data_IF_860135129876
#
_entry.id   IF_860135129876
#
_cell.length_a   1.000
_cell.length_b   1.000
_cell.length_c   1.000
_cell.angle_alpha   90.00
_cell.angle_beta   90.00
_cell.angle_gamma   90.00
#
_symmetry.space_group_name_H-M   'P 1'
#
loop_
_entity.id
_entity.type
_entity.pdbx_description
1 polymer ?
#
# COMPACT_ATOMS: atom_id res chain seq x y z
N UNK A 1 74.80 -25.77 14.14
CA UNK A 1 73.53 -25.72 13.74
C UNK A 1 72.33 -24.70 14.71
N UNK A 2 72.02 -23.50 13.96
CA UNK A 2 71.49 -22.27 15.02
C UNK A 2 70.39 -21.63 13.86
N UNK A 3 69.48 -22.07 14.16
CA UNK A 3 68.21 -22.16 13.26
C UNK A 3 67.28 -20.03 13.62
N UNK A 4 67.74 -19.11 13.17
CA UNK A 4 66.80 -18.43 13.65
C UNK A 4 65.61 -18.21 12.72
N UNK A 5 64.67 -17.97 13.88
CA UNK A 5 63.42 -17.91 13.38
C UNK A 5 62.75 -16.39 13.41
N UNK A 6 63.13 -15.68 12.10
CA UNK A 6 62.38 -14.22 12.15
C UNK A 6 60.96 -13.90 12.42
N UNK A 7 60.33 -13.96 13.55
CA UNK A 7 58.94 -13.66 13.52
C UNK A 7 58.45 -12.38 13.04
N UNK A 8 57.96 -11.78 11.72
CA UNK A 8 57.46 -10.88 10.66
C UNK A 8 56.00 -10.60 11.45
N UNK A 9 56.31 -10.08 12.75
CA UNK A 9 54.98 -8.73 13.47
C UNK A 9 54.59 -8.17 12.53
N UNK A 10 53.69 -8.22 11.54
CA UNK A 10 52.55 -7.82 10.78
C UNK A 10 51.99 -7.06 11.72
N UNK A 11 52.09 -6.14 11.81
CA UNK A 11 51.24 -4.81 12.96
C UNK A 11 50.13 -4.32 11.73
N UNK A 12 49.01 -4.93 11.77
CA UNK A 12 47.86 -4.09 11.03
C UNK A 12 47.83 -3.02 11.79
N UNK A 13 48.11 -1.94 10.84
CA UNK A 13 47.74 -0.96 11.04
C UNK A 13 45.92 -0.85 11.02
N UNK A 14 45.07 -0.72 11.95
CA UNK A 14 43.77 -0.38 11.94
C UNK A 14 43.27 1.15 11.70
N UNK A 15 43.43 1.38 10.61
CA UNK A 15 43.43 2.72 10.24
C UNK A 15 41.87 2.98 10.84
N UNK A 16 41.12 3.98 12.07
CA UNK A 16 40.11 4.04 12.33
C UNK A 16 39.83 5.13 11.72
N UNK A 17 39.49 4.78 10.01
CA UNK A 17 38.95 5.97 9.23
C UNK A 17 37.66 6.58 10.30
N UNK A 18 38.03 7.83 10.88
CA UNK A 18 37.37 8.94 12.10
C UNK A 18 36.33 9.10 10.63
N UNK A 19 34.51 8.13 10.64
CA UNK A 19 33.93 8.53 9.76
C UNK A 19 33.38 10.08 10.30
N UNK A 20 33.70 11.11 9.50
CA UNK A 20 32.85 12.49 9.73
C UNK A 20 31.76 12.27 10.12
N UNK A 21 31.47 12.79 11.33
CA UNK A 21 30.07 13.10 11.46
C UNK A 21 29.11 13.73 10.54
N UNK A 22 28.06 13.09 9.92
CA UNK A 22 27.29 13.20 9.04
C UNK A 22 26.33 14.85 9.83
N UNK A 23 26.53 16.39 9.22
CA UNK A 23 25.62 17.07 9.54
C UNK A 23 24.31 17.37 8.81
N UNK A 24 23.67 18.12 8.34
CA UNK A 24 22.43 18.66 8.18
C UNK A 24 22.46 19.17 6.74
N UNK A 25 23.53 20.40 6.70
CA UNK A 25 24.41 20.88 5.56
C UNK A 25 24.66 19.60 4.31
N UNK A 26 25.21 18.52 4.88
CA UNK A 26 25.41 17.57 3.68
C UNK A 26 23.90 17.34 3.09
N UNK A 27 23.28 16.77 3.74
CA UNK A 27 21.78 16.58 3.24
C UNK A 27 21.09 17.46 2.33
N UNK A 28 21.68 19.12 2.83
CA UNK A 28 20.92 20.02 1.99
C UNK A 28 22.02 20.39 0.64
N UNK A 29 23.21 19.82 0.31
CA UNK A 29 23.95 19.78 -0.26
C UNK A 29 23.28 18.75 -1.17
N UNK A 30 23.23 17.63 -0.86
CA UNK A 30 22.48 16.68 -1.89
C UNK A 30 21.26 16.43 -2.13
N UNK A 31 20.37 17.30 -1.32
CA UNK A 31 18.86 17.92 -2.04
C UNK A 31 19.25 18.68 -3.44
N UNK A 32 20.15 19.39 -3.00
CA UNK A 32 20.63 20.57 -4.11
C UNK A 32 20.99 19.64 -5.48
N UNK A 33 21.70 18.57 -5.39
CA UNK A 33 21.96 18.24 -6.57
C UNK A 33 20.90 16.93 -6.64
N UNK A 34 20.08 16.78 -6.05
CA UNK A 34 18.78 16.07 -6.44
C UNK A 34 19.36 14.75 -6.42
N UNK A 35 20.54 14.07 -5.35
CA UNK A 35 20.92 12.92 -5.03
C UNK A 35 19.84 12.21 -4.19
N UNK A 36 18.92 11.81 -4.48
CA UNK A 36 17.54 11.51 -3.57
C UNK A 36 18.02 9.82 -3.11
N UNK A 37 18.47 9.37 -3.42
CA UNK A 37 18.78 7.70 -3.20
C UNK A 37 19.57 8.06 -1.95
N UNK A 38 20.86 8.81 -2.26
CA UNK A 38 21.79 8.91 -1.33
C UNK A 38 21.51 9.77 -0.17
N UNK A 39 20.46 10.81 -0.45
CA UNK A 39 19.90 11.25 1.03
C UNK A 39 19.03 10.31 1.54
N UNK A 40 18.50 9.40 1.44
CA UNK A 40 17.34 8.52 1.69
C UNK A 40 18.36 7.65 2.66
N UNK A 41 19.67 7.00 2.38
CA UNK A 41 20.52 6.25 3.08
C UNK A 41 21.05 6.90 3.63
N UNK A 42 21.87 8.18 3.86
CA UNK A 42 22.49 9.40 4.77
C UNK A 42 21.65 10.04 5.97
N UNK A 43 20.01 10.32 5.67
CA UNK A 43 19.22 10.68 6.66
C UNK A 43 19.30 9.62 7.60
N UNK A 44 19.09 8.90 8.44
CA UNK A 44 19.74 7.53 8.88
C UNK A 44 20.93 7.78 9.75
N UNK A 45 21.66 8.81 9.17
CA UNK A 45 23.11 8.85 9.83
C UNK A 45 23.12 10.13 10.89
N UNK A 46 22.44 11.06 10.48
CA UNK A 46 22.22 12.34 11.32
C UNK A 46 22.09 11.68 12.48
N UNK A 47 22.54 12.54 13.46
CA UNK A 47 22.46 12.17 15.02
C UNK A 47 20.96 12.29 15.16
N UNK A 48 20.19 11.57 16.06
CA UNK A 48 18.83 11.70 16.40
C UNK A 48 18.48 13.29 17.54
N UNK A 49 19.24 13.99 17.73
CA UNK A 49 18.95 15.61 18.12
C UNK A 49 18.81 16.39 17.31
N UNK A 50 19.75 16.17 15.60
CA UNK A 50 19.34 17.14 14.05
C UNK A 50 18.44 16.64 14.04
N UNK A 51 17.78 15.34 13.94
CA UNK A 51 16.31 14.99 13.18
C UNK A 51 15.23 16.28 13.55
N UNK A 52 15.33 17.42 13.03
CA UNK A 52 13.84 18.31 13.16
C UNK A 52 13.65 18.59 12.40
N UNK A 53 12.11 19.27 12.30
CA UNK A 53 11.49 19.35 11.16
C UNK A 53 11.75 19.55 9.92
N UNK A 54 13.07 20.17 9.16
CA UNK A 54 13.89 20.24 8.06
C UNK A 54 14.23 19.41 7.47
N UNK A 55 15.15 18.51 8.31
CA UNK A 55 15.25 17.21 7.84
C UNK A 55 14.66 16.32 7.71
N UNK A 56 13.09 16.24 8.26
CA UNK A 56 11.66 15.52 7.71
C UNK A 56 11.37 15.85 6.27
N UNK A 57 11.45 17.08 6.21
CA UNK A 57 11.21 17.77 4.73
C UNK A 57 12.22 17.36 3.45
N UNK A 58 13.32 16.95 3.81
CA UNK A 58 14.41 16.68 3.02
C UNK A 58 13.97 15.07 2.91
N UNK A 59 13.76 14.46 4.20
CA UNK A 59 13.51 12.94 4.05
C UNK A 59 12.35 12.68 2.80
N UNK A 60 11.12 13.41 3.39
CA UNK A 60 9.92 13.55 1.95
C UNK A 60 10.08 13.58 0.70
N UNK A 61 10.75 14.77 0.39
CA UNK A 61 10.76 15.31 -0.52
C UNK A 61 12.00 14.83 -1.55
N UNK A 62 12.93 13.61 -1.12
CA UNK A 62 13.80 12.54 -1.20
C UNK A 62 13.10 11.28 -1.51
N UNK A 63 11.70 11.14 -0.77
CA UNK A 63 11.01 9.76 -0.62
C UNK A 63 10.09 9.87 -2.06
N UNK A 64 9.67 11.10 -2.15
CA UNK A 64 8.47 11.63 -3.17
C UNK A 64 9.38 11.23 -4.46
N UNK A 65 10.32 12.22 -4.33
CA UNK A 65 11.24 12.17 -6.11
C UNK A 65 11.77 10.48 -6.58
N UNK A 66 12.01 9.93 -5.39
CA UNK A 66 12.23 8.37 -5.46
C UNK A 66 11.13 7.75 -5.94
N UNK A 67 10.25 7.78 -5.85
CA UNK A 67 8.95 7.00 -5.83
C UNK A 67 8.91 7.82 -7.65
N UNK A 68 8.86 9.06 -8.01
CA UNK A 68 8.79 9.62 -8.94
C UNK A 68 9.67 8.55 -10.69
N UNK A 69 10.97 8.13 -9.87
CA UNK A 69 11.93 7.28 -10.82
C UNK A 69 11.57 5.67 -11.01
N UNK A 70 10.92 5.21 -9.52
CA UNK A 70 10.76 4.12 -9.65
C UNK A 70 9.23 4.01 -10.98
N UNK A 71 8.33 5.52 -10.75
CA UNK A 71 7.26 5.23 -12.11
C UNK A 71 7.66 5.01 -13.44
N UNK A 72 8.96 5.45 -13.38
CA UNK A 72 9.43 5.56 -15.15
C UNK A 72 10.92 4.07 -14.98
N UNK A 73 10.92 3.59 -13.91
CA UNK A 73 11.73 2.84 -13.96
C UNK A 73 11.44 1.08 -14.62
N UNK A 74 12.26 0.23 -15.81
CA UNK A 74 11.95 -1.35 -16.02
C UNK A 74 11.62 -1.94 -14.98
N UNK A 75 12.19 -2.06 -13.41
CA UNK A 75 12.57 -2.66 -12.54
C UNK A 75 11.51 -3.25 -11.24
N UNK A 76 10.25 -3.09 -12.02
CA UNK A 76 8.61 -2.70 -10.61
C UNK A 76 8.46 -3.49 -9.39
N UNK A 77 9.05 -4.63 -9.91
CA UNK A 77 8.94 -5.62 -8.89
C UNK A 77 9.88 -5.40 -7.16
N UNK A 78 10.64 -4.69 -7.61
CA UNK A 78 11.73 -4.69 -6.65
C UNK A 78 11.77 -3.39 -6.12
N UNK A 79 10.48 -2.03 -6.37
CA UNK A 79 10.17 -1.05 -6.04
C UNK A 79 9.38 -0.57 -4.83
N UNK A 80 8.78 -1.66 -4.75
CA UNK A 80 7.69 -1.85 -3.63
C UNK A 80 8.40 -1.95 -2.32
N UNK A 81 8.97 -3.23 -2.02
CA UNK A 81 10.51 -3.38 -0.99
C UNK A 81 11.18 -2.00 -0.82
N UNK A 82 11.28 -1.32 -1.50
CA UNK A 82 12.04 -0.47 -1.47
C UNK A 82 10.67 0.99 -0.31
N UNK A 83 9.31 1.04 -0.70
CA UNK A 83 8.36 2.18 -0.63
C UNK A 83 8.21 1.27 1.41
N UNK A 84 8.26 0.08 1.06
CA UNK A 84 7.85 -0.78 2.56
C UNK A 84 8.80 -0.08 3.58
N UNK A 85 10.43 -0.09 2.86
CA UNK A 85 11.41 -0.12 3.47
C UNK A 85 11.47 1.68 4.19
N UNK A 86 11.41 2.64 3.07
CA UNK A 86 10.90 3.62 3.90
C UNK A 86 10.17 3.48 5.02
N UNK A 87 8.79 3.26 4.55
CA UNK A 87 7.69 3.53 5.14
C UNK A 87 7.83 2.77 6.88
N UNK A 88 8.59 1.90 6.58
CA UNK A 88 9.40 1.09 8.35
C UNK A 88 10.72 2.06 9.02
N UNK A 89 11.04 2.54 8.62
CA UNK A 89 12.48 3.70 8.28
C UNK A 89 12.11 4.95 8.54
N UNK A 90 10.56 5.34 8.33
CA UNK A 90 10.52 6.66 8.59
C UNK A 90 9.07 6.86 8.74
N UNK A 91 8.39 6.72 10.31
CA UNK A 91 6.78 6.63 10.67
C UNK A 91 6.58 7.75 10.12
N UNK A 92 6.73 8.78 9.95
CA UNK A 92 6.44 10.33 9.43
C UNK A 92 5.86 10.34 8.13
N UNK A 93 6.79 9.38 7.32
CA UNK A 93 6.20 9.20 5.92
C UNK A 93 5.16 8.55 5.62
N UNK A 94 4.45 7.32 6.76
CA UNK A 94 3.16 6.96 6.87
C UNK A 94 2.08 8.08 7.11
N UNK A 95 2.28 9.33 7.50
CA UNK A 95 1.21 10.72 7.63
C UNK A 95 1.45 11.22 6.36
N UNK A 96 2.54 11.43 5.43
CA UNK A 96 2.80 12.12 4.30
C UNK A 96 1.85 11.36 3.05
N UNK A 97 0.76 12.76 2.81
CA UNK A 97 -0.40 12.08 1.85
C UNK A 97 0.18 11.90 0.72
N UNK A 98 1.05 13.37 0.38
CA UNK A 98 1.70 13.05 -1.19
C UNK A 98 2.62 12.01 -1.46
N UNK A 99 3.07 11.72 -0.45
CA UNK A 99 4.33 10.30 -0.58
C UNK A 99 3.50 9.14 -0.61
N UNK A 100 2.27 9.11 0.21
CA UNK A 100 1.08 7.87 -0.25
C UNK A 100 0.54 7.52 -1.19
N UNK A 101 0.21 8.78 -1.91
CA UNK A 101 -0.47 9.15 -3.09
C UNK A 101 0.47 8.55 -4.54
N UNK A 102 0.99 9.22 -4.18
CA UNK A 102 2.12 9.52 -5.42
C UNK A 102 2.95 7.95 -5.71
N UNK A 103 3.18 7.19 -4.36
CA UNK A 103 3.26 5.63 -4.00
C UNK A 103 2.64 4.60 -4.86
N UNK A 104 0.87 5.02 -4.91
CA UNK A 104 0.54 4.34 -4.99
C UNK A 104 0.21 3.09 -6.47
N UNK A 105 0.40 3.72 -7.40
CA UNK A 105 1.24 3.24 -8.71
C UNK A 105 1.63 2.19 -8.92
N UNK A 106 2.68 2.22 -7.69
CA UNK A 106 4.38 1.51 -7.65
C UNK A 106 3.00 0.26 -7.12
N UNK A 107 2.77 0.79 -6.05
CA UNK A 107 1.73 -0.44 -5.06
C UNK A 107 1.35 -1.52 -5.63
N UNK A 108 0.36 -0.71 -6.48
CA UNK A 108 -1.00 -1.37 -7.13
C UNK A 108 -0.17 -2.38 -8.15
N UNK A 109 0.84 -2.14 -8.45
CA UNK A 109 1.65 -2.98 -9.98
C UNK A 109 2.78 -4.47 -9.13
N UNK A 110 3.07 -3.88 -7.70
CA UNK A 110 3.79 -4.75 -7.20
C UNK A 110 2.40 -5.94 -6.42
N UNK A 111 1.16 -5.44 -6.78
CA UNK A 111 0.18 -6.69 -6.30
C UNK A 111 -0.26 -7.15 -7.21
N UNK A 112 -0.36 -6.59 -8.47
CA UNK A 112 -0.80 -7.28 -9.30
C UNK A 112 0.05 -8.51 -10.23
N UNK A 113 1.30 -7.89 -9.72
CA UNK A 113 2.51 -9.67 -9.31
C UNK A 113 2.26 -10.07 -8.56
N UNK A 114 2.49 -10.13 -7.22
CA UNK A 114 2.31 -11.23 -6.33
C UNK A 114 0.56 -11.85 -6.15
N UNK A 115 -0.16 -11.29 -6.47
CA UNK A 115 -1.52 -12.53 -6.65
C UNK A 115 -0.98 -12.90 -8.05
N UNK A 116 -0.17 -12.77 -9.04
CA UNK A 116 -0.24 -13.59 -10.18
C UNK A 116 0.66 -14.98 -9.65
N UNK A 117 1.50 -15.12 -8.77
CA UNK A 117 2.54 -16.16 -8.09
C UNK A 117 1.84 -16.32 -6.98
N UNK A 118 1.00 -16.64 -6.22
CA UNK A 118 0.33 -17.16 -5.30
C UNK A 118 -0.88 -17.59 -5.42
N UNK A 119 -0.68 -18.77 -4.98
CA UNK A 119 -2.45 -20.08 -5.09
C UNK A 119 -3.09 -19.30 -3.77
N UNK A 120 -2.60 -18.62 -2.71
CA UNK A 120 -3.24 -18.32 -1.79
C UNK A 120 -2.58 -16.88 -1.39
N UNK A 121 -3.55 -15.80 -2.05
CA UNK A 121 -2.42 -14.62 -1.99
C UNK A 121 -3.26 -13.42 -0.67
N UNK A 122 -3.02 -14.47 0.33
CA UNK A 122 -3.27 -13.71 1.98
C UNK A 122 -2.37 -13.01 2.30
N UNK A 123 -0.94 -13.85 2.23
CA UNK A 123 0.03 -12.32 2.53
C UNK A 123 -0.26 -11.20 1.33
N UNK A 124 -0.48 -11.25 0.59
CA UNK A 124 -0.34 -10.12 -0.74
C UNK A 124 -1.64 -9.32 -0.14
N UNK A 125 -2.35 -9.93 0.16
CA UNK A 125 -3.85 -9.45 0.84
C UNK A 125 -3.37 -8.40 2.30
N UNK A 126 -3.00 -8.86 3.04
CA UNK A 126 -2.28 -8.37 4.39
C UNK A 126 -1.93 -7.47 4.32
N UNK A 127 -0.73 -7.36 3.17
CA UNK A 127 0.10 -6.32 2.99
C UNK A 127 -0.76 -5.22 2.35
N UNK A 128 -1.54 -5.39 1.57
CA UNK A 128 -1.62 -4.40 0.97
C UNK A 128 -2.66 -3.40 1.85
N UNK A 129 -4.07 -4.20 2.63
CA UNK A 129 -4.27 -3.43 3.67
C UNK A 129 -3.67 -2.50 4.90
N UNK A 130 -2.63 -2.82 4.50
CA UNK A 130 -1.56 -2.71 5.96
C UNK A 130 -1.02 -1.15 5.21
N UNK A 131 -1.19 -1.36 3.59
CA UNK A 131 -0.49 0.27 2.65
C UNK A 131 -1.79 0.86 3.14
N UNK A 132 -3.16 0.33 3.09
CA UNK A 132 -4.89 1.08 2.65
C UNK A 132 -5.02 1.65 4.15
N UNK A 133 -4.26 1.12 5.01
CA UNK A 133 -4.34 2.13 6.20
C UNK A 133 -3.58 3.12 6.58
N UNK A 134 -2.85 3.36 5.73
CA UNK A 134 -1.91 4.43 5.90
C UNK A 134 -2.53 5.40 4.88
N UNK A 135 -3.57 5.14 3.72
CA UNK A 135 -4.00 5.97 2.53
C UNK A 135 -5.68 6.19 2.73
N UNK A 136 -6.31 6.53 4.30
CA UNK A 136 -7.73 6.50 4.21
C UNK A 136 -8.37 7.08 3.37
N UNK A 137 -8.03 8.08 3.08
CA UNK A 137 -8.22 9.14 2.67
C UNK A 137 -8.27 9.12 0.27
N UNK A 138 -7.52 8.11 0.35
CA UNK A 138 -7.12 7.96 -1.03
C UNK A 138 -7.86 6.74 -1.57
N UNK A 139 -9.58 7.48 -1.64
CA UNK A 139 -10.42 6.48 -2.46
C UNK A 139 -10.18 6.11 -3.84
N UNK A 140 -9.29 6.84 -4.47
CA UNK A 140 -9.39 6.19 -6.13
C UNK A 140 -8.39 4.77 -5.79
N UNK A 141 -6.98 4.93 -5.23
CA UNK A 141 -6.20 3.70 -4.88
C UNK A 141 -6.98 2.94 -4.39
N UNK A 142 -7.57 2.58 -3.46
CA UNK A 142 -8.49 1.73 -2.97
C UNK A 142 -9.64 1.09 -3.88
N UNK A 143 -10.42 1.80 -4.50
CA UNK A 143 -11.02 1.61 -5.71
C UNK A 143 -10.36 0.76 -6.49
N UNK A 144 -9.19 1.10 -7.21
CA UNK A 144 -7.77 0.34 -7.84
C UNK A 144 -7.31 -0.73 -7.24
N UNK A 145 -7.32 -0.71 -6.20
CA UNK A 145 -6.73 -1.70 -5.29
C UNK A 145 -8.02 -2.82 -4.96
N UNK A 146 -9.29 -3.01 -5.01
CA UNK A 146 -10.36 -3.77 -4.92
C UNK A 146 -10.84 -4.51 -6.05
N UNK A 147 -10.63 -3.62 -7.18
CA UNK A 147 -10.84 -3.82 -8.61
C UNK A 147 -10.13 -5.09 -8.44
N UNK A 148 -8.73 -5.01 -8.36
CA UNK A 148 -7.36 -6.03 -8.64
C UNK A 148 -7.49 -6.81 -8.19
N UNK A 149 -7.90 -7.09 -6.50
CA UNK A 149 -8.22 -8.07 -5.66
C UNK A 149 -9.58 -8.77 -6.63
N UNK A 150 -10.57 -8.01 -6.70
CA UNK A 150 -11.93 -8.79 -7.48
C UNK A 150 -11.29 -9.55 -8.52
N UNK A 151 -10.86 -9.40 -9.95
CA UNK A 151 -9.46 -9.88 -11.08
C UNK A 151 -8.83 -10.83 -10.56
N UNK A 152 -7.88 -11.07 -9.46
CA UNK A 152 -7.11 -11.74 -9.49
C UNK A 152 -7.24 -13.11 -8.33
N UNK A 153 -7.99 -12.46 -7.16
CA UNK A 153 -8.16 -13.39 -6.10
C UNK A 153 -9.83 -13.67 -6.11
N UNK A 154 -10.64 -13.39 -6.98
CA UNK A 154 -11.70 -13.35 -6.91
C UNK A 154 -12.96 -12.53 -6.04
N UNK A 155 -14.68 -11.92 -6.40
CA UNK A 155 -15.00 -11.25 -6.03
C UNK A 155 -15.56 -10.86 -4.43
N UNK A 156 -15.18 -12.33 -4.03
CA UNK A 156 -15.82 -11.96 -2.36
C UNK A 156 -14.80 -11.83 -1.72
N UNK A 157 -13.46 -11.99 -2.57
CA UNK A 157 -12.13 -11.36 -1.24
C UNK A 157 -11.68 -9.79 -1.38
N UNK A 158 -12.54 -9.35 -2.37
CA UNK A 158 -12.12 -7.47 -2.88
C UNK A 158 -13.35 -6.93 -2.08
N UNK A 159 -14.32 -7.37 -1.46
CA UNK A 159 -15.35 -6.52 -0.84
C UNK A 159 -14.52 -5.76 0.72
N UNK A 160 -14.13 -6.57 1.46
CA UNK A 160 -13.07 -5.48 2.21
C UNK A 160 -12.41 -4.77 1.41
N UNK A 161 -11.70 -4.23 1.09
CA UNK A 161 -11.00 -3.48 0.13
C UNK A 161 -11.99 -2.40 -0.34
N UNK A 162 -13.23 -2.61 -1.21
CA UNK A 162 -13.88 -1.63 -1.73
C UNK A 162 -14.39 -0.87 -0.48
N UNK A 163 -14.55 -1.21 0.80
CA UNK A 163 -14.85 -0.49 1.96
C UNK A 163 -13.81 1.04 2.04
N UNK A 164 -12.93 1.14 1.81
CA UNK A 164 -11.93 1.89 1.81
C UNK A 164 -12.38 3.35 0.57
N UNK A 165 -13.31 2.47 -0.43
CA UNK A 165 -13.20 3.52 -1.27
C UNK A 165 -14.57 4.32 -1.40
N UNK A 166 -15.15 3.80 -0.06
CA UNK A 166 -16.88 4.55 -0.19
C UNK A 166 -16.84 4.75 1.55
N UNK A 167 -15.98 6.36 1.55
CA UNK A 167 -16.43 7.14 3.15
C UNK A 167 -16.50 8.04 2.73
N UNK A 168 -17.46 8.95 1.94
CA UNK A 168 -18.27 9.91 1.59
C UNK A 168 -19.33 9.93 0.78
N UNK A 169 -20.39 10.16 0.50
CA UNK A 169 -21.27 10.21 -0.30
C UNK A 169 -21.32 10.70 -1.58
N UNK A 170 -20.21 11.34 -1.70
CA UNK A 170 -19.79 11.94 -3.30
C UNK A 170 -19.21 10.84 -3.87
N UNK A 171 -18.67 9.97 -3.38
CA UNK A 171 -18.04 8.74 -3.56
C UNK A 171 -18.89 8.00 -4.88
N UNK A 172 -19.95 7.88 -4.51
CA UNK A 172 -21.58 7.30 -4.68
C UNK A 172 -21.46 6.91 -6.47
N UNK A 173 -21.43 8.34 -6.70
CA UNK A 173 -21.69 8.56 -8.40
C UNK A 173 -20.68 7.86 -8.84
N UNK A 174 -19.29 7.95 -8.51
CA UNK A 174 -18.06 7.47 -8.97
C UNK A 174 -17.79 6.01 -9.20
N UNK A 175 -18.13 5.09 -7.79
CA UNK A 175 -17.81 4.26 -7.69
C UNK A 175 -18.93 2.89 -8.03
N UNK A 176 -20.08 3.29 -7.61
CA UNK A 176 -21.61 2.58 -7.36
C UNK A 176 -22.08 1.02 -8.00
N UNK A 177 -21.50 2.48 -9.74
CA UNK A 177 -22.00 1.73 -10.77
C UNK A 177 -21.05 0.47 -12.01
N UNK A 178 -20.09 0.57 -11.14
CA UNK A 178 -18.93 -0.08 -11.71
C UNK A 178 -18.86 -1.59 -11.57
N UNK A 179 -19.30 -2.63 -12.50
CA UNK A 179 -19.01 -3.46 -13.21
C UNK A 179 -18.39 -4.57 -12.35
N UNK A 180 -17.29 -4.40 -11.73
CA UNK A 180 -16.62 -5.43 -10.95
C UNK A 180 -17.18 -5.05 -9.57
N UNK A 181 -17.67 -3.96 -8.94
CA UNK A 181 -18.28 -3.81 -7.62
C UNK A 181 -19.56 -4.84 -7.79
N UNK A 182 -20.50 -4.19 -8.69
CA UNK A 182 -22.03 -4.58 -8.36
C UNK A 182 -21.64 -6.53 -8.68
N UNK A 183 -20.87 -7.18 -9.30
CA UNK A 183 -19.98 -8.56 -8.98
C UNK A 183 -20.13 -8.97 -7.81
N UNK A 184 -18.91 -8.13 -7.22
CA UNK A 184 -18.73 -7.78 -5.74
C UNK A 184 -19.88 -8.50 -4.34
N UNK A 185 -20.80 -6.90 -4.72
CA UNK A 185 -21.52 -7.03 -3.79
C UNK A 185 -22.44 -8.14 -4.12
N UNK A 186 -22.96 -8.59 -5.75
CA UNK A 186 -23.79 -9.84 -6.05
C UNK A 186 -22.98 -11.05 -4.93
N UNK A 187 -21.46 -11.30 -5.59
CA UNK A 187 -21.16 -12.83 -4.67
C UNK A 187 -21.06 -12.35 -3.34
N UNK A 188 -20.68 -11.47 -2.54
CA UNK A 188 -21.20 -11.34 -1.28
C UNK A 188 -22.60 -11.41 -0.67
N UNK A 189 -23.25 -11.31 -1.47
CA UNK A 189 -24.65 -11.36 -1.17
C UNK A 189 -25.47 -12.99 -0.98
N UNK A 190 -24.69 -13.77 -2.41
CA UNK A 190 -24.56 -15.25 -1.79
C UNK A 190 -24.31 -15.76 -0.84
N UNK A 191 -23.31 -14.99 -0.17
CA UNK A 191 -22.65 -15.93 1.00
C UNK A 191 -23.59 -16.49 2.40
N UNK A 192 -23.19 -17.12 2.90
CA UNK A 192 -24.06 -17.73 4.33
C UNK A 192 -24.95 -16.55 4.82
N UNK A 193 -25.90 -16.64 5.46
CA UNK A 193 -26.56 -15.50 6.04
C UNK A 193 -25.37 -15.39 7.09
N UNK A 194 -24.86 -14.19 8.28
CA UNK A 194 -24.46 -14.08 8.88
C UNK A 194 -22.73 -13.60 8.38
N UNK A 195 -22.48 -14.33 7.67
CA UNK A 195 -20.97 -13.84 6.87
C UNK A 195 -21.16 -12.22 7.16
N UNK A 196 -19.76 -12.02 7.93
CA UNK A 196 -19.00 -10.82 8.09
C UNK A 196 -19.21 -9.89 6.90
N UNK A 197 -19.01 -10.77 5.28
CA UNK A 197 -18.94 -9.84 4.23
C UNK A 197 -20.38 -9.16 3.43
N UNK A 198 -21.42 -10.14 4.17
CA UNK A 198 -22.74 -9.77 4.08
C UNK A 198 -22.80 -8.21 4.61
N UNK A 199 -22.67 -8.36 5.89
CA UNK A 199 -23.13 -7.14 6.72
C UNK A 199 -22.45 -5.94 5.99
N UNK A 200 -21.17 -5.97 5.70
CA UNK A 200 -20.03 -4.94 4.93
C UNK A 200 -21.15 -4.31 3.71
N UNK A 201 -21.17 -5.83 2.93
CA UNK A 201 -22.49 -5.05 1.46
C UNK A 201 -23.35 -4.39 1.32
N UNK A 202 -24.41 -4.69 2.81
CA UNK A 202 -25.50 -4.57 2.98
C UNK A 202 -25.52 -2.76 3.79
N UNK A 203 -24.19 -2.38 4.40
CA UNK A 203 -23.71 -1.09 4.66
C UNK A 203 -23.52 -0.14 3.62
N UNK A 204 -22.43 -1.13 2.70
CA UNK A 204 -22.42 -0.22 1.37
C UNK A 204 -23.58 0.08 0.41
N UNK A 205 -24.44 -0.70 0.39
CA UNK A 205 -25.92 -0.52 -0.08
C UNK A 205 -26.75 0.76 0.14
N UNK A 206 -27.05 0.64 1.59
CA UNK A 206 -27.72 1.20 2.48
C UNK A 206 -27.29 3.07 2.47
N UNK A 207 -25.96 3.22 2.34
CA UNK A 207 -24.89 4.18 2.97
C UNK A 207 -25.16 5.04 1.42
N UNK A 208 -24.43 4.40 0.46
CA UNK A 208 -23.88 5.02 -0.77
C UNK A 208 -24.57 4.33 -2.07
N UNK A 209 -24.71 2.94 -2.25
CA UNK A 209 -25.19 2.80 -3.24
C UNK A 209 -26.57 2.23 -4.02
N UNK A 210 -27.10 2.51 -2.83
CA UNK A 210 -28.84 1.99 -2.77
C UNK A 210 -29.51 2.23 -4.29
N UNK A 211 -29.36 3.35 -4.53
CA UNK A 211 -29.78 3.82 -6.25
C UNK A 211 -29.28 2.79 -7.48
N UNK A 212 -27.73 2.74 -7.27
CA UNK A 212 -27.13 1.30 -8.46
C UNK A 212 -27.50 0.32 -8.16
N UNK A 213 -27.97 -0.24 -6.60
CA UNK A 213 -28.10 -1.74 -6.41
C UNK A 213 -29.37 -2.20 -6.56
N UNK A 214 -30.53 -1.43 -6.67
CA UNK A 214 -31.89 -1.76 -6.51
C UNK A 214 -32.17 -2.84 -7.47
N UNK A 215 -31.78 -2.35 -8.97
CA UNK A 215 -32.36 -3.61 -9.54
C UNK A 215 -31.38 -4.97 -9.71
N UNK A 216 -30.02 -4.46 -9.54
CA UNK A 216 -29.59 -5.75 -9.43
C UNK A 216 -29.96 -6.98 -7.56
N UNK A 217 -30.29 -5.96 -7.22
CA UNK A 217 -30.83 -6.79 -5.82
C UNK A 217 -32.42 -7.86 -6.21
N UNK A 218 -33.10 -6.80 -6.66
CA UNK A 218 -34.19 -7.33 -7.22
C UNK A 218 -33.77 -8.77 -8.19
N UNK A 219 -33.09 -8.19 -9.10
CA UNK A 219 -32.65 -9.33 -10.20
C UNK A 219 -32.19 -10.77 -9.72
N UNK A 220 -31.21 -10.53 -8.74
CA UNK A 220 -30.71 -11.49 -7.86
C UNK A 220 -31.64 -12.20 -7.08
N UNK A 221 -32.68 -11.40 -6.33
CA UNK A 221 -34.05 -12.52 -5.66
C UNK A 221 -34.95 -13.25 -6.49
N UNK A 222 -34.89 -12.67 -8.02
CA UNK A 222 -35.81 -13.13 -8.92
C UNK A 222 -35.02 -14.77 -9.34
N UNK A 223 -33.78 -14.51 -9.39
CA UNK A 223 -32.52 -15.34 -10.49
C UNK A 223 -32.36 -16.24 -9.19
N UNK A 224 -32.31 -16.48 -7.90
CA UNK A 224 -31.87 -17.22 -7.09
C UNK A 224 -32.86 -16.92 -5.48
N UNK A 225 -33.15 -18.35 -5.90
CA UNK A 225 -34.51 -19.02 -4.58
C UNK A 225 -33.60 -19.43 -3.31
N UNK A 226 -32.61 -19.02 -3.11
CA UNK A 226 -32.01 -19.26 -1.79
C UNK A 226 -32.45 -18.96 -0.61
N UNK A 227 -32.75 -19.63 0.75
CA UNK A 227 -32.85 -18.62 1.61
C UNK A 227 -31.73 -17.33 2.23
N UNK A 228 -30.38 -17.71 1.77
CA UNK A 228 -29.57 -17.04 2.68
C UNK A 228 -29.85 -15.78 1.55
N UNK A 229 -29.94 -15.88 0.26
CA UNK A 229 -29.79 -14.69 -0.67
C UNK A 229 -31.13 -13.59 -0.36
N UNK A 230 -32.40 -14.16 -0.04
CA UNK A 230 -33.19 -13.82 0.44
C UNK A 230 -33.37 -13.07 1.88
N UNK A 231 -32.63 -13.83 3.03
CA UNK A 231 -32.30 -12.92 4.20
C UNK A 231 -31.38 -11.79 4.34
N UNK A 232 -30.54 -12.00 2.71
CA UNK A 232 -29.11 -11.23 3.16
C UNK A 232 -29.98 -9.56 2.01
N UNK A 233 -30.73 -10.12 1.31
CA UNK A 233 -31.25 -8.77 0.41
C UNK A 233 -32.20 -7.74 0.67
N UNK A 234 -32.97 -8.59 1.37
CA UNK A 234 -34.07 -8.08 1.76
C UNK A 234 -34.30 -6.71 2.71
N UNK A 235 -33.33 -6.77 3.85
CA UNK A 235 -32.40 -5.74 4.67
C UNK A 235 -32.26 -4.86 4.51
N UNK A 236 -32.04 -4.82 3.09
CA UNK A 236 -31.67 -3.34 2.17
C UNK A 236 -32.69 -2.57 1.33
N UNK A 237 -33.56 -3.57 0.71
CA UNK A 237 -34.69 -3.18 0.26
C UNK A 237 -35.27 -2.70 1.15
#
# INVERSE_FOLDING_TARGET
MLVNLIFCLFFSQLGHASQSQLHMKDLQALQKSEDWGEILYKAKQISPSERDLEWQKIVQEAARNTVGRMLKSPRQSEDYKEISSLLNSYDFLKKDQEFIKSSGPVVLKHFEKCYQGSSYGDHCGDELMEFLNYSPDNHEFAFSAAQLVAKKQGSDKALPVFIYAFTEKSDSDRYCDDSIFIKTFNAAMKLPHGDPKVKMAQSLARKYCFKYLEEEMISLLESQNSKSVVQNICPVL
#
